data_IF_332662040293
#
_entry.id   IF_332662040293
#
_cell.length_a   1.000
_cell.length_b   1.000
_cell.length_c   1.000
_cell.angle_alpha   90.00
_cell.angle_beta   90.00
_cell.angle_gamma   90.00
#
_symmetry.space_group_name_H-M   'P 1'
#
loop_
_entity.id
_entity.type
_entity.pdbx_description
1 polymer ?
#
# COMPACT_ATOMS: atom_id res chain seq x y z
N UNK A 1 -5.17 -23.81 4.26
CA UNK A 1 -4.09 -23.95 2.98
C UNK A 1 -4.97 -23.98 1.66
N UNK A 2 -4.80 -23.77 1.04
CA UNK A 2 -4.85 -23.14 -0.74
C UNK A 2 -3.85 -23.32 -1.34
N UNK A 3 -4.04 -24.09 -2.45
CA UNK A 3 -3.26 -24.77 -3.55
C UNK A 3 -3.39 -24.15 -4.80
N UNK A 4 -2.55 -23.72 -5.46
CA UNK A 4 -2.77 -22.34 -6.70
C UNK A 4 -1.91 -23.31 -7.56
N UNK A 5 -2.30 -23.88 -8.59
CA UNK A 5 -1.47 -24.06 -9.63
C UNK A 5 -0.67 -23.21 -10.53
N UNK A 6 0.47 -23.45 -11.23
CA UNK A 6 1.32 -22.51 -11.90
C UNK A 6 0.54 -21.62 -12.81
N UNK A 7 1.07 -20.71 -13.53
CA UNK A 7 0.49 -20.30 -14.69
C UNK A 7 1.00 -21.14 -16.41
N UNK A 8 1.78 -22.00 -16.09
CA UNK A 8 1.83 -23.20 -17.08
C UNK A 8 0.89 -24.43 -16.65
N UNK A 9 0.87 -24.72 -15.64
CA UNK A 9 0.27 -25.84 -14.96
C UNK A 9 1.22 -26.98 -14.48
N UNK A 10 2.50 -26.64 -14.72
CA UNK A 10 3.28 -27.27 -13.62
C UNK A 10 3.48 -28.01 -12.82
N UNK A 11 3.42 -26.38 -11.71
CA UNK A 11 3.63 -26.52 -10.48
C UNK A 11 2.27 -26.66 -9.86
N UNK A 12 2.47 -27.15 -8.61
CA UNK A 12 1.18 -26.42 -7.60
C UNK A 12 2.30 -26.01 -6.04
N UNK A 13 1.33 -24.92 -6.00
CA UNK A 13 1.99 -24.45 -4.64
C UNK A 13 0.63 -24.31 -3.56
N UNK A 14 1.55 -25.27 -2.66
CA UNK A 14 0.25 -25.29 -1.19
C UNK A 14 0.72 -23.62 -0.23
N UNK A 15 0.01 -23.04 -0.17
CA UNK A 15 -0.19 -21.70 0.12
C UNK A 15 -0.70 -21.63 1.46
N UNK A 16 0.16 -21.82 2.73
CA UNK A 16 -0.55 -22.06 4.16
C UNK A 16 0.42 -21.07 5.30
N UNK A 17 -0.52 -20.47 6.22
CA UNK A 17 0.10 -19.45 7.44
C UNK A 17 0.93 -20.27 8.44
N UNK A 18 2.27 -20.55 8.24
CA UNK A 18 3.03 -21.21 9.37
C UNK A 18 4.07 -19.88 10.13
N UNK A 19 3.79 -20.11 10.91
CA UNK A 19 4.45 -18.83 12.39
C UNK A 19 5.60 -18.59 12.07
N UNK A 20 6.07 -20.17 12.20
CA UNK A 20 7.65 -20.17 11.73
C UNK A 20 8.55 -19.16 10.91
N UNK A 21 7.78 -19.54 9.53
CA UNK A 21 8.17 -19.32 8.39
C UNK A 21 7.99 -17.65 7.71
N UNK A 22 6.18 -17.20 8.67
CA UNK A 22 6.43 -15.75 8.79
C UNK A 22 7.47 -14.87 9.53
N UNK A 23 7.65 -15.56 10.91
CA UNK A 23 8.78 -14.83 11.48
C UNK A 23 9.77 -14.99 11.26
N UNK A 24 10.76 -15.99 10.56
CA UNK A 24 11.52 -16.10 10.06
C UNK A 24 11.63 -14.97 8.67
N UNK A 25 10.71 -14.68 8.16
CA UNK A 25 10.67 -13.48 7.08
C UNK A 25 10.86 -12.01 7.81
N UNK A 26 9.85 -11.71 9.25
CA UNK A 26 10.03 -10.31 9.54
C UNK A 26 10.73 -10.05 10.74
N UNK A 27 11.26 -11.08 11.36
CA UNK A 27 11.78 -10.71 12.94
C UNK A 27 13.38 -10.14 12.13
N UNK A 28 14.02 -10.70 10.85
CA UNK A 28 15.59 -10.27 10.67
C UNK A 28 15.16 -8.57 10.52
N UNK A 29 14.60 -7.93 9.83
CA UNK A 29 13.93 -6.91 9.44
C UNK A 29 14.11 -6.12 10.52
N UNK A 30 13.09 -6.08 11.87
CA UNK A 30 13.09 -5.66 12.60
C UNK A 30 14.15 -5.77 13.97
N UNK A 31 14.76 -6.63 13.93
CA UNK A 31 15.82 -7.07 14.72
C UNK A 31 17.06 -6.03 14.22
N UNK A 32 17.45 -5.89 13.26
CA UNK A 32 18.44 -4.83 12.31
C UNK A 32 18.12 -4.01 12.60
N UNK A 33 16.67 -3.32 12.78
CA UNK A 33 16.26 -1.99 12.95
C UNK A 33 16.37 -1.56 14.57
N UNK A 34 16.85 -2.45 15.42
CA UNK A 34 16.83 -2.48 16.91
C UNK A 34 15.15 -2.05 17.02
N UNK A 35 14.79 -2.90 17.00
CA UNK A 35 12.75 -3.35 17.32
C UNK A 35 12.56 -4.39 17.58
N UNK A 36 12.02 -4.94 18.89
CA UNK A 36 11.61 -6.35 19.28
C UNK A 36 10.34 -7.05 17.37
N UNK A 37 10.78 -7.99 18.26
CA UNK A 37 9.79 -8.76 17.14
C UNK A 37 8.36 -8.98 17.84
N UNK A 38 7.74 -9.09 17.11
CA UNK A 38 6.26 -9.47 17.71
C UNK A 38 5.59 -10.27 18.60
N UNK A 39 4.54 -10.30 19.43
CA UNK A 39 4.45 -11.03 20.33
C UNK A 39 3.19 -12.24 19.45
N UNK A 40 3.31 -13.40 20.10
CA UNK A 40 2.58 -14.84 19.45
C UNK A 40 1.49 -14.23 19.06
N UNK A 41 0.46 -13.44 19.62
CA UNK A 41 -0.94 -13.26 19.42
C UNK A 41 -1.05 -12.41 17.77
N UNK A 42 0.41 -11.57 17.57
CA UNK A 42 0.00 -11.17 16.30
C UNK A 42 0.15 -11.66 15.24
N UNK A 43 1.19 -12.92 15.30
CA UNK A 43 1.67 -14.02 14.65
C UNK A 43 0.20 -15.06 14.50
N UNK A 44 -0.52 -15.37 15.38
CA UNK A 44 -1.44 -16.04 15.40
C UNK A 44 -2.78 -15.44 14.51
N UNK A 45 -3.10 -14.37 14.73
CA UNK A 45 -4.39 -13.14 13.97
C UNK A 45 -4.23 -13.30 12.33
N UNK A 46 -4.55 -13.87 11.77
CA UNK A 46 -4.35 -13.38 10.54
C UNK A 46 -4.28 -11.75 9.72
N UNK A 47 -5.35 -10.88 10.54
CA UNK A 47 -5.44 -9.29 9.88
C UNK A 47 -4.55 -8.65 11.04
N UNK A 48 -4.24 -9.08 12.31
CA UNK A 48 -3.28 -8.28 12.90
C UNK A 48 -2.26 -8.73 11.90
N UNK A 49 -1.35 -9.50 11.88
CA UNK A 49 -0.15 -10.14 11.42
C UNK A 49 -0.47 -9.27 9.95
N UNK A 50 -1.30 -9.74 9.13
CA UNK A 50 -1.46 -8.57 7.63
C UNK A 50 -1.50 -6.59 8.70
N UNK A 51 -1.88 -6.48 8.52
CA UNK A 51 -1.88 -5.12 9.40
C UNK A 51 -0.42 -4.74 10.21
N UNK A 52 0.20 -5.29 10.53
CA UNK A 52 1.76 -5.08 10.82
C UNK A 52 2.77 -5.50 9.86
N UNK A 53 2.52 -6.34 9.00
CA UNK A 53 3.36 -6.47 7.66
C UNK A 53 2.80 -5.11 7.18
N UNK A 54 1.90 -4.51 6.70
CA UNK A 54 1.75 -3.83 5.70
C UNK A 54 2.79 -2.45 6.32
N UNK A 55 2.57 -2.22 7.40
CA UNK A 55 3.11 -0.77 8.49
C UNK A 55 4.41 -1.57 8.25
N UNK A 56 5.11 -2.39 8.57
CA UNK A 56 6.42 -2.82 8.35
C UNK A 56 7.47 -2.45 7.27
N UNK A 57 6.82 -2.64 5.96
CA UNK A 57 6.83 -2.72 4.41
C UNK A 57 6.80 -1.39 4.30
N UNK A 58 5.78 -0.54 4.82
CA UNK A 58 5.90 0.98 4.78
C UNK A 58 7.05 1.98 5.05
N UNK A 59 7.42 1.18 6.42
CA UNK A 59 8.69 1.91 6.72
C UNK A 59 9.91 1.30 5.95
N UNK A 60 10.44 0.03 6.25
CA UNK A 60 11.21 -0.68 5.21
C UNK A 60 11.71 0.08 3.96
N UNK A 61 10.58 -0.09 2.85
CA UNK A 61 10.86 0.73 2.26
C UNK A 61 10.49 1.76 1.36
N UNK A 62 10.53 2.64 2.51
CA UNK A 62 10.11 4.41 2.80
C UNK A 62 10.77 5.06 1.32
N UNK A 63 10.12 6.02 0.77
CA UNK A 63 10.73 6.13 -0.44
C UNK A 63 11.00 5.45 -1.93
N UNK A 64 10.95 3.80 -1.29
CA UNK A 64 11.73 3.23 -2.62
C UNK A 64 10.33 2.91 -3.47
N UNK A 65 9.52 3.50 -3.90
CA UNK A 65 8.49 3.24 -4.78
C UNK A 65 7.24 2.23 -4.45
N UNK A 66 7.81 1.50 -3.70
CA UNK A 66 6.88 0.17 -3.09
C UNK A 66 5.54 0.72 -2.77
N UNK A 67 5.17 1.52 -2.44
CA UNK A 67 3.88 1.68 -1.26
C UNK A 67 2.88 1.70 -2.48
N UNK A 68 3.22 2.56 -3.73
CA UNK A 68 2.35 2.99 -4.25
C UNK A 68 1.65 1.26 -5.40
N UNK A 69 2.74 0.71 -5.88
CA UNK A 69 2.40 -0.96 -5.78
C UNK A 69 1.59 -1.94 -4.72
N UNK A 70 2.02 -1.91 -3.86
CA UNK A 70 1.56 -2.92 -2.71
C UNK A 70 0.00 -2.77 -2.32
N UNK A 71 -0.33 -1.19 -1.58
CA UNK A 71 -1.41 -0.47 -1.38
C UNK A 71 -2.59 -1.31 -2.79
N UNK A 72 -2.07 -1.11 -4.20
CA UNK A 72 -2.78 -1.81 -4.84
C UNK A 72 -3.08 -3.25 -5.40
N UNK A 73 -1.85 -4.04 -4.85
CA UNK A 73 -2.05 -5.65 -5.28
C UNK A 73 -2.39 -6.13 -3.70
N UNK A 74 -2.50 -5.76 -2.55
CA UNK A 74 -3.47 -5.54 -1.42
C UNK A 74 -5.07 -5.00 -1.84
N UNK A 75 -5.03 -4.34 -2.24
CA UNK A 75 -6.66 -3.42 -2.74
C UNK A 75 -7.24 -2.98 -1.54
N UNK A 76 -6.12 -2.01 -0.64
CA UNK A 76 -6.20 -1.25 0.43
C UNK A 76 -6.08 0.48 0.47
N UNK A 77 -5.81 0.35 -1.24
CA UNK A 77 -5.49 1.81 -1.75
C UNK A 77 -6.87 2.71 -1.54
N UNK A 78 -7.81 2.46 -1.69
CA UNK A 78 -8.99 3.16 -1.23
C UNK A 78 -8.66 3.89 0.28
N UNK A 79 -8.39 3.38 1.42
CA UNK A 79 -8.34 3.34 2.85
C UNK A 79 -7.65 4.81 2.53
N UNK A 80 -5.93 4.03 2.15
CA UNK A 80 -4.96 5.13 2.10
C UNK A 80 -4.74 6.30 1.29
N UNK A 81 -5.24 5.90 -0.13
CA UNK A 81 -4.67 7.16 -0.82
C UNK A 81 -6.30 8.41 -0.41
N UNK A 82 -7.15 7.71 -0.03
CA UNK A 82 -8.45 8.23 0.00
C UNK A 82 -8.43 9.21 1.14
N UNK A 83 -7.03 9.14 2.39
CA UNK A 83 -6.85 9.95 3.75
C UNK A 83 -6.03 10.74 3.61
N UNK A 84 -6.80 12.34 3.91
CA UNK A 84 -6.35 13.66 4.02
C UNK A 84 -4.73 13.44 5.06
N UNK A 85 -3.85 14.49 4.48
CA UNK A 85 -2.95 14.64 4.79
C UNK A 85 -2.57 15.08 6.09
N UNK A 86 -2.33 14.91 7.07
CA UNK A 86 -1.89 16.02 8.55
C UNK A 86 -0.37 16.29 8.46
N UNK A 87 -0.08 17.17 9.23
CA UNK A 87 1.31 17.40 9.62
C UNK A 87 1.21 18.85 10.45
N UNK A 88 2.35 19.17 10.65
CA UNK A 88 2.86 20.55 11.88
C UNK A 88 1.61 21.57 11.23
N UNK A 89 1.40 22.62 12.09
CA UNK A 89 0.90 23.64 11.81
C UNK A 89 1.89 24.78 11.66
N UNK A 90 2.60 24.77 10.43
CA UNK A 90 3.73 25.20 9.56
C UNK A 90 3.36 26.63 9.56
N UNK A 91 2.04 27.04 9.49
CA UNK A 91 2.10 28.64 9.24
C UNK A 91 1.55 29.76 10.77
N UNK A 92 2.10 29.13 11.96
CA UNK A 92 2.61 29.85 13.19
C UNK A 92 4.05 30.80 12.99
N UNK A 93 3.35 31.72 13.60
CA UNK A 93 4.71 32.67 13.37
C UNK A 93 5.08 32.85 15.46
N UNK A 94 6.01 33.48 16.05
CA UNK A 94 7.05 33.21 16.80
C UNK A 94 5.88 33.40 18.21
N UNK A 95 4.74 34.34 18.37
CA UNK A 95 3.70 34.47 18.97
C UNK A 95 3.34 33.15 19.46
N UNK A 96 2.91 32.23 18.49
CA UNK A 96 2.32 31.18 18.93
C UNK A 96 2.83 29.72 17.97
N UNK A 97 4.13 30.11 18.49
CA UNK A 97 5.36 29.02 18.16
C UNK A 97 4.43 27.63 18.50
N UNK A 98 3.47 27.55 20.01
CA UNK A 98 3.52 26.38 20.84
C UNK A 98 1.99 25.45 19.79
N UNK A 99 1.53 26.13 19.37
CA UNK A 99 0.66 26.10 18.35
C UNK A 99 0.98 24.92 16.88
N UNK A 100 2.39 25.57 16.55
CA UNK A 100 3.32 24.39 15.53
C UNK A 100 2.94 22.69 15.73
N UNK A 101 3.20 22.28 17.26
CA UNK A 101 2.82 20.63 17.00
C UNK A 101 1.27 20.56 17.34
N UNK A 102 -0.05 21.31 16.59
CA UNK A 102 -1.41 20.33 16.35
C UNK A 102 -0.95 20.49 15.09
N UNK A 103 -1.52 18.86 14.72
CA UNK A 103 -1.70 18.23 13.95
C UNK A 103 -2.84 18.98 12.59
N UNK A 104 -2.60 19.27 11.66
CA UNK A 104 -3.63 20.08 10.38
C UNK A 104 -3.27 19.80 9.37
N UNK A 105 -4.69 19.72 8.76
CA UNK A 105 -4.64 19.27 7.47
C UNK A 105 -3.77 20.03 6.49
N UNK A 106 -2.56 19.52 5.68
CA UNK A 106 -1.99 19.55 4.78
C UNK A 106 -2.96 20.50 3.56
N UNK A 107 -3.40 21.96 3.22
CA UNK A 107 -4.15 22.17 2.21
C UNK A 107 -3.88 22.00 0.71
N UNK A 108 -2.76 21.83 0.57
CA UNK A 108 -2.06 21.92 -0.86
C UNK A 108 -2.03 20.12 -1.04
N UNK A 109 -2.25 19.56 -0.18
CA UNK A 109 -1.62 17.94 -0.32
C UNK A 109 -3.17 17.08 -0.36
N UNK A 110 -4.32 17.55 -1.12
CA UNK A 110 -5.51 17.20 -1.58
C UNK A 110 -5.61 15.95 -1.89
N UNK A 111 -6.22 14.72 -1.14
CA UNK A 111 -5.77 13.79 -1.69
C UNK A 111 -7.42 12.94 -2.39
N UNK A 112 -7.65 12.21 -3.41
CA UNK A 112 -8.65 11.85 -3.81
C UNK A 112 -8.30 10.22 -4.52
N UNK A 113 -9.25 9.51 -3.86
CA UNK A 113 -9.15 8.40 -4.66
C UNK A 113 -10.18 7.78 -5.22
N UNK A 114 -10.00 7.20 -6.59
CA UNK A 114 -11.82 6.85 -7.22
C UNK A 114 -11.27 5.01 -7.91
N UNK A 115 -11.69 3.96 -7.74
CA UNK A 115 -11.34 2.93 -8.21
C UNK A 115 -11.06 2.56 -9.57
N UNK A 116 -11.36 3.63 -10.69
CA UNK A 116 -10.74 3.68 -11.97
C UNK A 116 -9.05 3.75 -12.00
N UNK A 117 -8.52 4.39 -10.52
CA UNK A 117 -7.03 4.43 -10.41
C UNK A 117 -6.43 3.20 -9.80
N UNK A 118 -6.81 2.52 -10.08
CA UNK A 118 -6.51 0.98 -9.55
C UNK A 118 -5.29 0.80 -11.12
N UNK A 119 -5.61 1.45 -12.09
CA UNK A 119 -4.78 1.19 -13.33
C UNK A 119 -4.82 2.70 -14.42
N UNK A 120 -3.46 2.76 -14.74
CA UNK A 120 -3.28 3.68 -15.47
C UNK A 120 -4.14 3.88 -16.93
N UNK A 121 -4.92 4.74 -17.18
CA UNK A 121 -5.49 5.28 -18.32
C UNK A 121 -4.16 4.83 -19.56
N UNK A 122 -4.41 4.03 -20.66
CA UNK A 122 -4.21 3.79 -21.84
C UNK A 122 -4.52 5.09 -22.64
N UNK A 123 -3.15 5.55 -23.19
CA UNK A 123 -3.26 7.27 -24.05
C UNK A 123 -4.42 6.96 -24.96
N UNK A 124 -4.89 8.01 -25.18
CA UNK A 124 -6.08 7.87 -26.28
C UNK A 124 -5.48 7.51 -27.45
N UNK A 125 -4.18 7.99 -28.04
CA UNK A 125 -3.50 8.27 -29.14
C UNK A 125 -2.91 6.52 -29.62
N UNK A 126 -3.04 5.87 -28.10
CA UNK A 126 -2.54 4.40 -28.19
C UNK A 126 -3.77 3.43 -28.91
N UNK A 127 -4.96 3.94 -28.36
CA UNK A 127 -6.53 3.41 -28.30
C UNK A 127 -6.66 3.82 -29.89
N UNK A 128 -6.48 4.50 -30.60
CA UNK A 128 -6.92 5.20 -31.92
C UNK A 128 -6.22 4.64 -32.72
N UNK A 129 -4.64 3.86 -32.75
CA UNK A 129 -3.50 3.13 -33.37
C UNK A 129 -4.08 1.97 -33.48
N UNK A 130 -4.62 1.04 -32.22
CA UNK A 130 -4.67 -0.76 -32.27
C UNK A 130 -6.58 -0.45 -32.19
N UNK A 131 -7.05 -0.77 -32.85
CA UNK A 131 -8.36 -0.77 -32.73
C UNK A 131 -9.03 -2.44 -31.78
N UNK A 132 -8.13 -2.98 -31.25
CA UNK A 132 -8.08 -4.12 -30.64
C UNK A 132 -7.91 -3.78 -29.28
N UNK A 133 -7.43 -2.84 -28.77
CA UNK A 133 -6.95 -2.57 -27.72
C UNK A 133 -8.35 -1.63 -27.31
N UNK A 134 -8.58 -2.23 -25.79
CA UNK A 134 -9.77 -1.56 -25.40
C UNK A 134 -9.11 -1.10 -24.13
N UNK A 135 -9.99 0.16 -22.85
CA UNK A 135 -9.18 1.12 -22.17
C UNK A 135 -9.30 0.65 -20.89
N UNK A 136 -8.44 0.99 -20.00
CA UNK A 136 -8.53 0.10 -18.43
C UNK A 136 -9.75 0.47 -18.20
N UNK A 137 -10.68 -0.22 -16.64
CA UNK A 137 -11.72 -0.19 -16.31
C UNK A 137 -11.77 1.02 -16.17
N UNK A 138 -13.20 1.68 -16.11
CA UNK A 138 -13.51 3.14 -15.50
C UNK A 138 -13.01 4.37 -16.06
N UNK A 139 -12.04 4.07 -17.13
CA UNK A 139 -11.45 5.61 -17.72
C UNK A 139 -12.67 5.45 -19.18
N UNK A 140 -12.61 6.74 -19.54
CA UNK A 140 -13.71 6.66 -20.67
C UNK A 140 -12.83 6.67 -21.90
N UNK A 141 -13.60 6.03 -22.85
CA UNK A 141 -13.17 6.13 -24.32
C UNK A 141 -13.71 7.44 -25.04
N UNK A 142 -12.71 8.26 -25.74
CA UNK A 142 -13.17 9.20 -26.33
C UNK A 142 -13.26 8.98 -27.87
N UNK A 143 -14.69 9.42 -28.05
CA UNK A 143 -15.76 8.59 -29.24
C UNK A 143 -14.72 9.59 -30.42
#
# INVERSE_FOLDING_TARGET
MISISSWDGTETYDIFRDKEEMRRGVKPVRMRAGVPDYDEDIYEDPQKFFEKLVHERQIEFFAETQRYYDLRRWKIVEEHEGEQIYGCNTLMNENYKDMYYLPVRVAELQTSFSRKQYFWPISFDELKRNKNLSQAPGWEYYN
#
